data_IF_118561235320
#
_entry.id   IF_118561235320
#
_cell.length_a   1.000
_cell.length_b   1.000
_cell.length_c   1.000
_cell.angle_alpha   90.00
_cell.angle_beta   90.00
_cell.angle_gamma   90.00
#
_symmetry.space_group_name_H-M   'P 1'
#
loop_
_entity.id
_entity.type
_entity.pdbx_description
1 polymer ?
#
# COMPACT_ATOMS: atom_id res chain seq x y z
N UNK A 1 16.06 5.22 -0.38
CA UNK A 1 16.53 6.79 -0.15
C UNK A 1 16.86 7.58 -1.60
N UNK A 2 16.15 7.58 -2.11
CA UNK A 2 16.35 8.73 -3.44
C UNK A 2 16.74 10.71 -3.12
N UNK A 3 17.29 10.81 -2.92
CA UNK A 3 17.57 12.57 -2.77
C UNK A 3 16.56 13.66 -2.91
N UNK A 4 15.84 14.44 -1.75
CA UNK A 4 15.02 15.61 -1.76
C UNK A 4 16.06 16.42 -3.19
N UNK A 5 17.01 16.66 -3.48
CA UNK A 5 17.29 16.91 -4.68
C UNK A 5 16.60 16.56 -6.00
N UNK A 6 16.57 15.54 -6.14
CA UNK A 6 16.40 14.42 -7.32
C UNK A 6 14.62 14.68 -7.29
N UNK A 7 14.04 14.49 -6.86
CA UNK A 7 12.62 14.66 -6.13
C UNK A 7 12.27 16.33 -6.90
N UNK A 8 13.26 16.96 -6.33
CA UNK A 8 13.15 18.68 -6.39
C UNK A 8 13.14 18.56 -8.07
N UNK A 9 14.17 18.32 -8.39
CA UNK A 9 14.58 18.34 -10.00
C UNK A 9 13.36 17.44 -10.83
N UNK A 10 12.94 16.70 -10.43
CA UNK A 10 12.21 15.83 -11.27
C UNK A 10 10.50 16.59 -11.22
N UNK A 11 10.18 16.92 -10.23
CA UNK A 11 8.98 17.87 -9.94
C UNK A 11 9.10 19.23 -10.94
N UNK A 12 10.72 19.76 -11.20
CA UNK A 12 10.40 20.80 -11.79
C UNK A 12 10.65 20.60 -13.52
N UNK A 13 11.10 19.52 -13.63
CA UNK A 13 11.40 19.28 -14.96
C UNK A 13 9.95 18.53 -15.57
N UNK A 14 8.72 17.92 -14.59
CA UNK A 14 7.72 17.32 -14.62
C UNK A 14 6.78 19.10 -14.87
N UNK A 15 6.98 19.97 -14.13
CA UNK A 15 6.27 21.41 -14.30
C UNK A 15 6.48 22.09 -15.50
N UNK A 16 7.79 21.85 -15.91
CA UNK A 16 7.81 22.48 -17.31
C UNK A 16 7.47 21.79 -18.53
N UNK A 17 7.63 20.85 -18.36
CA UNK A 17 6.84 19.72 -19.17
C UNK A 17 5.16 19.63 -19.36
N UNK A 18 4.44 19.72 -18.16
CA UNK A 18 2.87 19.49 -17.96
C UNK A 18 2.86 21.16 -18.43
N UNK A 19 3.20 22.28 -18.40
CA UNK A 19 2.62 23.43 -18.39
C UNK A 19 2.00 23.84 -19.67
N UNK A 20 2.69 22.75 -21.16
CA UNK A 20 2.33 22.94 -22.35
C UNK A 20 1.64 22.39 -22.69
N UNK A 21 1.50 20.87 -22.21
CA UNK A 21 0.40 19.89 -22.05
C UNK A 21 -1.14 20.31 -21.52
N UNK A 22 -0.84 21.13 -20.56
CA UNK A 22 -1.86 21.57 -19.74
C UNK A 22 -2.70 22.72 -20.53
N UNK A 23 -2.21 23.34 -21.51
CA UNK A 23 -2.66 24.64 -22.17
C UNK A 23 -3.45 23.71 -23.35
N UNK A 24 -3.15 22.59 -23.84
CA UNK A 24 -3.45 21.76 -25.17
C UNK A 24 -4.84 20.96 -24.42
N UNK A 25 -5.33 21.26 -22.82
CA UNK A 25 -6.69 20.50 -22.56
C UNK A 25 -6.40 18.89 -22.18
N UNK A 26 -5.16 18.09 -22.53
CA UNK A 26 -5.21 16.95 -22.11
C UNK A 26 -5.08 16.51 -21.05
N UNK A 27 -5.98 15.46 -20.19
CA UNK A 27 -6.24 14.71 -19.47
C UNK A 27 -5.40 14.29 -19.12
N UNK A 28 -5.19 13.28 -17.35
CA UNK A 28 -4.31 12.97 -17.25
C UNK A 28 -4.38 11.04 -17.61
N UNK A 29 -5.66 10.48 -18.19
CA UNK A 29 -5.85 9.98 -18.58
C UNK A 29 -5.52 9.57 -19.83
N UNK A 30 -5.30 10.50 -20.60
CA UNK A 30 -4.67 10.52 -22.10
C UNK A 30 -3.54 10.37 -22.14
N UNK A 31 -3.04 10.32 -21.10
CA UNK A 31 -0.94 10.64 -21.07
C UNK A 31 -0.87 8.83 -20.63
N UNK A 32 -2.15 8.11 -19.97
CA UNK A 32 -1.70 7.31 -19.27
C UNK A 32 -1.89 6.07 -20.83
N UNK A 33 -3.14 5.97 -21.65
CA UNK A 33 -3.49 5.47 -23.07
C UNK A 33 -1.97 5.87 -23.90
N UNK A 34 -1.67 6.79 -24.02
CA UNK A 34 -0.49 6.98 -24.85
C UNK A 34 0.59 6.11 -24.49
N UNK A 35 0.76 6.30 -22.98
CA UNK A 35 1.84 5.16 -22.32
C UNK A 35 1.37 3.63 -22.42
N UNK A 36 0.56 3.50 -22.61
CA UNK A 36 -0.08 2.02 -23.15
C UNK A 36 0.25 1.60 -24.63
N UNK A 37 0.05 2.96 -25.54
CA UNK A 37 0.26 2.88 -26.92
C UNK A 37 1.70 2.32 -27.70
N UNK A 38 2.55 3.23 -26.29
CA UNK A 38 3.78 3.17 -26.39
C UNK A 38 4.62 1.70 -25.49
N UNK A 39 3.48 1.14 -25.14
CA UNK A 39 4.35 -0.02 -24.55
C UNK A 39 3.89 -1.12 -25.24
N UNK A 40 2.69 -0.80 -26.21
CA UNK A 40 2.43 -1.99 -27.20
C UNK A 40 3.87 -1.62 -28.58
N UNK A 41 3.77 -0.62 -28.41
CA UNK A 41 4.75 -0.21 -29.98
C UNK A 41 6.01 -0.77 -29.32
N UNK A 42 6.76 -1.32 -28.45
CA UNK A 42 7.70 -1.53 -27.78
C UNK A 42 7.75 -3.21 -27.78
N UNK A 43 6.76 -3.73 -27.22
CA UNK A 43 6.19 -4.93 -27.78
C UNK A 43 6.68 -5.63 -28.60
N UNK A 44 6.07 -4.96 -30.08
CA UNK A 44 6.02 -5.29 -31.35
C UNK A 44 7.93 -4.79 -31.83
N UNK A 45 8.07 -3.86 -31.62
CA UNK A 45 9.33 -3.12 -31.81
C UNK A 45 10.26 -4.86 -31.21
N UNK A 46 10.53 -5.13 -29.85
CA UNK A 46 10.61 -6.18 -29.30
C UNK A 46 11.16 -7.40 -29.86
N UNK A 47 9.53 -7.71 -29.81
CA UNK A 47 9.03 -9.23 -31.08
C UNK A 47 9.58 -9.01 -32.00
N UNK A 48 9.88 -8.07 -32.70
CA UNK A 48 10.91 -8.03 -34.25
C UNK A 48 12.02 -8.46 -34.25
N UNK A 49 13.10 -8.21 -32.80
CA UNK A 49 14.01 -8.59 -32.76
C UNK A 49 15.12 -7.30 -32.47
N UNK A 50 14.51 -6.20 -32.71
CA UNK A 50 14.94 -5.09 -32.69
C UNK A 50 15.46 -4.56 -31.08
N UNK A 51 15.98 -5.61 -30.34
CA UNK A 51 15.78 -5.19 -28.80
C UNK A 51 16.51 -3.86 -28.20
N UNK A 52 17.30 -3.08 -28.90
CA UNK A 52 17.75 -1.95 -28.25
C UNK A 52 16.69 -1.27 -28.75
N UNK A 53 16.08 -0.87 -29.47
CA UNK A 53 15.46 0.33 -29.94
C UNK A 53 14.39 -0.25 -28.94
N UNK A 54 13.69 -1.16 -28.65
CA UNK A 54 12.57 -1.92 -27.78
C UNK A 54 12.69 -1.59 -26.29
N UNK A 55 14.28 -1.58 -25.91
CA UNK A 55 14.80 -1.16 -24.18
C UNK A 55 14.68 0.43 -24.19
N UNK A 56 14.96 1.35 -25.49
CA UNK A 56 14.72 2.54 -25.59
C UNK A 56 13.54 3.17 -25.15
N UNK A 57 12.14 2.30 -26.29
CA UNK A 57 10.77 2.42 -25.85
C UNK A 57 10.47 2.22 -25.03
N UNK A 58 11.10 1.15 -24.36
CA UNK A 58 10.55 0.94 -22.58
C UNK A 58 11.01 1.67 -21.60
N UNK A 59 11.86 2.47 -21.70
CA UNK A 59 12.26 3.88 -20.79
C UNK A 59 11.28 4.75 -21.28
N UNK A 60 11.43 4.84 -22.62
CA UNK A 60 10.27 6.27 -23.07
C UNK A 60 8.82 6.11 -22.26
N UNK A 61 8.37 5.24 -22.16
CA UNK A 61 6.89 4.76 -21.76
C UNK A 61 6.69 4.36 -20.73
N UNK A 62 8.08 4.41 -19.75
CA UNK A 62 8.00 3.97 -18.30
C UNK A 62 8.27 5.48 -17.74
N UNK A 63 8.58 6.57 -18.67
CA UNK A 63 9.43 8.18 -18.35
C UNK A 63 7.41 9.00 -18.64
N UNK A 64 6.57 8.47 -19.50
CA UNK A 64 5.51 9.00 -19.58
C UNK A 64 4.17 8.89 -18.58
N UNK A 65 4.17 7.28 -17.61
CA UNK A 65 3.88 6.61 -16.42
C UNK A 65 4.09 7.34 -15.56
N UNK A 66 5.41 7.90 -15.54
CA UNK A 66 5.85 8.33 -14.34
C UNK A 66 5.08 10.31 -14.03
N UNK A 67 4.96 10.37 -15.17
CA UNK A 67 4.71 11.83 -16.08
C UNK A 67 3.11 12.12 -15.35
N UNK A 68 2.05 11.55 -15.69
CA UNK A 68 0.71 11.59 -15.86
C UNK A 68 0.34 11.64 -14.20
N UNK A 69 0.70 10.03 -13.29
CA UNK A 69 0.54 10.73 -12.04
C UNK A 69 1.02 11.71 -11.12
N UNK A 70 2.26 12.64 -11.79
CA UNK A 70 2.59 13.60 -11.46
C UNK A 70 1.92 14.96 -11.72
N UNK A 71 1.44 14.51 -13.05
CA UNK A 71 0.71 15.87 -13.92
C UNK A 71 -0.78 16.11 -13.36
N UNK A 72 -1.48 14.49 -13.12
CA UNK A 72 -2.67 14.22 -12.17
C UNK A 72 -2.68 15.47 -10.81
N UNK A 73 -1.25 15.24 -9.95
CA UNK A 73 -0.83 16.07 -8.37
C UNK A 73 -1.01 17.46 -9.13
N UNK A 74 -0.28 18.26 -9.95
CA UNK A 74 0.29 19.43 -10.15
C UNK A 74 -1.15 20.08 -10.54
N UNK A 75 -1.71 19.07 -11.04
CA UNK A 75 -3.52 20.02 -11.52
C UNK A 75 -4.55 20.00 -10.63
N UNK A 76 -4.67 19.29 -9.08
CA UNK A 76 -5.08 18.83 -8.73
C UNK A 76 -6.23 18.06 -8.88
N UNK A 77 -6.21 17.49 -10.37
CA UNK A 77 -7.27 16.89 -11.22
C UNK A 77 -7.28 15.38 -10.82
N UNK A 78 -6.57 14.75 -9.55
CA UNK A 78 -6.23 13.37 -9.47
C UNK A 78 -7.51 12.79 -8.67
N UNK A 79 -8.22 11.61 -9.60
CA UNK A 79 -9.47 11.19 -9.59
C UNK A 79 -9.54 9.74 -9.03
N UNK A 80 -10.69 8.89 -8.42
CA UNK A 80 -10.09 7.67 -7.65
C UNK A 80 -10.32 6.78 -8.78
N UNK A 81 -11.59 6.92 -10.13
CA UNK A 81 -11.19 6.47 -12.02
C UNK A 81 -9.96 6.91 -12.26
N UNK A 82 -9.25 7.58 -12.31
CA UNK A 82 -8.07 7.81 -13.07
C UNK A 82 -7.07 7.28 -12.14
N UNK A 83 -7.11 7.13 -10.79
CA UNK A 83 -6.03 6.01 -10.01
C UNK A 83 -6.08 5.09 -10.28
N UNK A 84 -7.51 4.42 -9.88
CA UNK A 84 -7.61 2.96 -11.03
C UNK A 84 -7.43 2.50 -12.35
N UNK A 85 -7.89 3.04 -13.29
CA UNK A 85 -7.30 3.05 -14.82
C UNK A 85 -5.66 3.51 -15.23
N UNK A 86 -5.29 4.11 -14.36
CA UNK A 86 -3.58 4.40 -14.50
C UNK A 86 -3.13 2.76 -13.94
N UNK A 87 -3.46 2.81 -12.47
CA UNK A 87 -3.05 1.49 -11.55
C UNK A 87 -3.30 0.33 -12.86
N UNK A 88 -4.57 0.06 -13.16
CA UNK A 88 -4.85 -0.94 -14.33
C UNK A 88 -4.08 -0.69 -15.42
N UNK A 89 -3.59 0.01 -16.20
CA UNK A 89 -2.99 0.28 -17.42
C UNK A 89 -1.64 -0.37 -17.41
N UNK A 90 -0.73 0.11 -16.49
CA UNK A 90 0.23 -0.36 -15.79
C UNK A 90 0.89 -2.16 -15.75
N UNK A 91 -0.23 -2.53 -15.58
CA UNK A 91 -0.32 -4.22 -15.12
C UNK A 91 -0.39 -4.55 -16.39
N UNK A 92 -1.51 -3.91 -17.39
CA UNK A 92 -1.29 -4.51 -18.99
C UNK A 92 0.00 -4.15 -20.18
N UNK A 93 0.52 -2.75 -19.29
CA UNK A 93 1.26 -2.84 -19.92
C UNK A 93 2.79 -3.27 -20.29
N UNK A 94 3.31 -3.57 -18.61
CA UNK A 94 4.55 -4.56 -18.21
C UNK A 94 4.28 -5.75 -18.81
N UNK A 95 2.97 -6.10 -18.98
CA UNK A 95 2.51 -7.67 -19.33
C UNK A 95 2.54 -7.21 -21.18
N UNK A 96 2.10 -6.42 -21.62
CA UNK A 96 2.32 -6.65 -23.22
C UNK A 96 4.37 -6.26 -23.49
N UNK A 97 4.82 -5.75 -22.91
CA UNK A 97 5.93 -5.81 -22.87
C UNK A 97 6.67 -7.23 -23.17
N UNK A 98 6.26 -7.85 -21.90
CA UNK A 98 7.49 -8.77 -21.44
C UNK A 98 6.64 -10.50 -22.79
N UNK A 99 5.03 -10.18 -22.75
CA UNK A 99 4.46 -10.83 -24.16
C UNK A 99 5.05 -9.96 -25.35
N UNK A 100 5.43 -9.08 -25.58
CA UNK A 100 6.19 -9.15 -26.74
C UNK A 100 7.82 -9.59 -26.68
N UNK A 101 8.38 -9.60 -25.58
CA UNK A 101 9.75 -10.03 -25.28
C UNK A 101 9.40 -11.69 -25.75
N UNK A 102 8.27 -12.96 -25.25
CA UNK A 102 7.67 -14.00 -25.07
C UNK A 102 8.19 -14.43 -26.77
N UNK A 103 7.31 -13.40 -27.88
CA UNK A 103 7.16 -13.19 -29.17
C UNK A 103 8.50 -13.94 -29.76
N UNK A 104 9.61 -12.68 -29.56
CA UNK A 104 10.94 -12.49 -29.72
C UNK A 104 11.26 -14.06 -29.18
N UNK A 105 11.34 -14.08 -28.14
CA UNK A 105 12.02 -15.95 -27.65
C UNK A 105 11.21 -16.81 -28.56
N UNK A 106 10.09 -17.37 -28.90
CA UNK A 106 9.62 -17.95 -29.54
C UNK A 106 10.18 -18.19 -30.83
N UNK A 107 10.29 -17.20 -31.39
CA UNK A 107 10.98 -17.23 -32.88
C UNK A 107 12.41 -17.42 -33.14
N UNK A 108 13.24 -17.40 -32.01
CA UNK A 108 14.54 -17.77 -31.96
C UNK A 108 14.93 -18.93 -31.10
N UNK A 109 14.77 -20.13 -32.04
CA UNK A 109 15.09 -21.28 -31.41
C UNK A 109 16.93 -21.60 -30.91
N UNK A 110 17.66 -20.84 -32.02
CA UNK A 110 19.00 -20.52 -31.37
C UNK A 110 19.81 -19.61 -30.84
N UNK A 111 18.73 -19.00 -29.94
CA UNK A 111 18.93 -17.75 -28.80
C UNK A 111 19.76 -18.42 -28.08
N UNK A 112 21.27 -16.93 -28.18
CA UNK A 112 22.66 -17.46 -27.01
C UNK A 112 23.11 -16.29 -26.62
N UNK A 113 23.26 -15.76 -25.77
CA UNK A 113 23.59 -14.78 -25.06
C UNK A 113 25.04 -15.15 -23.98
N UNK A 114 26.02 -14.22 -24.36
CA UNK A 114 27.41 -14.70 -24.12
C UNK A 114 27.10 -15.14 -22.76
N UNK A 115 26.61 -14.36 -21.78
CA UNK A 115 26.97 -14.46 -20.19
C UNK A 115 26.12 -15.73 -20.04
N UNK A 116 25.12 -16.41 -20.54
CA UNK A 116 24.23 -17.17 -19.87
C UNK A 116 25.07 -18.87 -19.84
N UNK A 117 25.31 -19.44 -18.84
CA UNK A 117 25.84 -20.39 -18.50
C UNK A 117 25.00 -21.76 -18.93
N UNK A 118 23.87 -21.71 -19.00
CA UNK A 118 22.76 -23.07 -18.98
C UNK A 118 22.62 -23.01 -20.50
N UNK A 119 22.51 -24.26 -21.02
CA UNK A 119 22.40 -25.09 -22.46
C UNK A 119 20.69 -24.71 -22.45
N UNK A 120 20.07 -24.46 -23.70
CA UNK A 120 18.29 -24.60 -23.80
C UNK A 120 17.80 -23.14 -23.39
N UNK A 121 18.33 -22.02 -23.57
CA UNK A 121 18.42 -20.88 -23.29
C UNK A 121 17.11 -20.57 -23.27
N UNK A 122 16.62 -20.27 -24.21
CA UNK A 122 15.12 -20.67 -24.98
C UNK A 122 14.28 -20.72 -23.89
N UNK A 123 14.32 -22.01 -23.49
CA UNK A 123 13.40 -22.92 -22.81
C UNK A 123 13.88 -22.01 -21.19
N UNK A 124 14.61 -21.08 -20.91
CA UNK A 124 14.77 -20.71 -19.80
C UNK A 124 14.57 -19.76 -19.71
N UNK A 125 14.30 -18.90 -20.84
CA UNK A 125 13.88 -17.52 -21.03
C UNK A 125 12.30 -17.57 -21.10
N UNK A 126 11.51 -18.74 -21.56
CA UNK A 126 10.13 -18.92 -21.62
C UNK A 126 9.55 -18.70 -20.42
N UNK A 127 10.56 -19.52 -19.37
CA UNK A 127 9.70 -20.45 -17.97
C UNK A 127 9.95 -18.94 -17.08
N UNK A 128 11.48 -17.72 -17.40
CA UNK A 128 11.32 -16.39 -16.01
C UNK A 128 10.49 -15.51 -16.63
N UNK A 129 10.02 -15.39 -18.18
CA UNK A 129 9.65 -14.18 -18.31
C UNK A 129 7.96 -14.86 -17.58
N UNK A 130 7.50 -16.26 -17.97
CA UNK A 130 6.21 -16.49 -17.33
C UNK A 130 6.13 -16.24 -15.76
N UNK A 131 7.06 -16.38 -15.12
CA UNK A 131 7.54 -16.15 -13.47
C UNK A 131 7.93 -14.50 -13.30
N UNK A 132 8.55 -14.10 -14.06
CA UNK A 132 8.22 -12.74 -14.40
C UNK A 132 7.06 -12.20 -14.40
N UNK A 133 6.06 -12.49 -15.59
CA UNK A 133 4.91 -11.83 -15.37
C UNK A 133 3.89 -11.67 -13.93
N UNK A 134 3.99 -13.02 -13.29
CA UNK A 134 3.04 -13.91 -12.60
C UNK A 134 3.55 -13.36 -11.34
N UNK A 135 4.86 -13.05 -11.03
CA UNK A 135 5.71 -11.77 -9.67
C UNK A 135 5.10 -10.68 -9.75
N UNK A 136 5.28 -9.83 -11.09
CA UNK A 136 4.85 -8.94 -11.31
C UNK A 136 3.30 -8.21 -11.26
N UNK A 137 2.73 -8.92 -11.72
CA UNK A 137 1.03 -8.73 -11.03
C UNK A 137 0.98 -8.97 -9.49
N UNK A 138 1.66 -10.57 -8.85
CA UNK A 138 1.37 -10.84 -7.52
C UNK A 138 1.83 -9.35 -6.73
N UNK A 139 3.13 -8.63 -6.54
CA UNK A 139 3.84 -7.72 -6.32
C UNK A 139 2.36 -6.08 -6.36
N UNK A 140 2.00 -5.96 -7.59
CA UNK A 140 0.55 -4.81 -7.89
C UNK A 140 -0.58 -5.78 -6.92
N UNK A 141 -0.93 -6.81 -6.81
CA UNK A 141 -2.28 -7.47 -6.38
C UNK A 141 -2.24 -7.48 -4.73
N UNK A 142 -0.39 -8.04 -4.30
CA UNK A 142 -0.43 -7.73 -2.92
C UNK A 142 -0.81 -6.80 -2.21
N UNK A 143 -0.47 -5.86 -2.73
CA UNK A 143 -0.53 -4.16 -2.29
C UNK A 143 -2.01 -3.48 -2.62
N UNK A 144 -2.27 -3.85 -3.35
CA UNK A 144 -3.72 -3.46 -4.14
C UNK A 144 -4.85 -4.41 -2.75
N UNK A 145 -4.92 -5.50 -2.85
CA UNK A 145 -5.75 -6.28 -1.61
C UNK A 145 -5.21 -5.98 -0.29
N UNK A 146 -4.09 -5.91 0.12
CA UNK A 146 -3.65 -4.92 1.09
C UNK A 146 -4.38 -3.44 1.60
N UNK A 147 -4.32 -2.76 0.98
CA UNK A 147 -5.03 -1.69 0.35
C UNK A 147 -6.57 -1.25 0.79
N UNK A 148 -7.11 -2.59 0.25
CA UNK A 148 -8.55 -2.58 -0.11
C UNK A 148 -8.93 -3.25 1.46
N UNK A 149 -8.23 -3.80 2.19
CA UNK A 149 -8.92 -4.47 3.93
C UNK A 149 -8.38 -3.33 4.87
N UNK A 150 -8.09 -1.80 4.23
CA UNK A 150 -7.32 -0.62 4.99
C UNK A 150 -6.40 -0.75 5.59
N UNK A 151 -4.97 -1.85 5.00
CA UNK A 151 -3.73 -1.78 5.41
C UNK A 151 -3.03 -0.68 4.53
N UNK A 152 -2.33 0.18 5.44
CA UNK A 152 -1.23 0.63 4.52
C UNK A 152 0.14 -0.13 4.11
N UNK A 153 0.25 -0.52 2.76
CA UNK A 153 1.35 -1.87 2.44
C UNK A 153 2.51 -0.39 2.32
N UNK A 154 3.45 -0.10 2.45
CA UNK A 154 4.36 0.78 2.46
C UNK A 154 6.07 -0.22 1.54
N UNK A 155 5.94 -1.71 2.09
CA UNK A 155 6.68 -2.34 2.18
C UNK A 155 7.09 -2.66 0.60
N UNK A 156 7.92 -3.05 0.06
CA UNK A 156 8.61 -3.81 -1.42
C UNK A 156 10.41 -3.59 -1.80
N UNK A 157 11.12 -4.45 -1.91
CA UNK A 157 12.35 -4.00 -2.72
C UNK A 157 12.57 -3.89 -3.62
N UNK A 158 11.46 -4.26 -4.71
CA UNK A 158 10.73 -4.02 -6.15
C UNK A 158 9.75 -2.94 -6.62
N UNK A 159 9.92 -1.70 -7.00
CA UNK A 159 8.86 -1.15 -7.17
C UNK A 159 8.97 -1.23 -8.54
N UNK A 160 7.97 -0.49 -9.24
CA UNK A 160 7.85 -0.43 -10.95
C UNK A 160 9.08 0.08 -11.77
N UNK A 161 9.28 1.40 -11.23
CA UNK A 161 10.53 1.75 -12.08
C UNK A 161 11.68 1.10 -12.31
N UNK A 162 11.88 0.31 -11.04
CA UNK A 162 13.01 -0.54 -10.93
C UNK A 162 12.94 -1.64 -11.56
N UNK A 163 11.72 -2.39 -12.29
CA UNK A 163 11.39 -3.26 -12.71
C UNK A 163 11.52 -2.57 -14.73
N UNK A 164 10.86 -1.66 -14.63
CA UNK A 164 11.16 -1.18 -16.24
C UNK A 164 13.13 -1.40 -16.03
N UNK A 165 13.53 -0.58 -15.23
CA UNK A 165 14.84 -0.13 -15.33
C UNK A 165 15.93 -1.30 -15.89
N UNK A 166 16.10 -2.30 -14.78
CA UNK A 166 15.97 -3.62 -15.21
C UNK A 166 16.02 -4.06 -16.93
N UNK A 167 15.17 -4.09 -17.35
CA UNK A 167 13.78 -4.96 -18.24
C UNK A 167 14.91 -4.09 -19.38
N UNK A 168 15.06 -2.73 -19.38
CA UNK A 168 15.65 -1.97 -20.82
C UNK A 168 17.04 -2.33 -20.39
N UNK A 169 17.61 -2.37 -19.29
CA UNK A 169 19.19 -2.73 -19.29
C UNK A 169 19.57 -4.26 -19.93
N UNK A 170 18.77 -4.95 -19.76
CA UNK A 170 19.02 -6.53 -20.12
C UNK A 170 18.74 -5.98 -21.80
N UNK A 171 17.88 -5.38 -22.31
CA UNK A 171 17.03 -5.46 -23.58
C UNK A 171 18.90 -4.56 -24.49
N UNK A 172 18.82 -3.56 -23.83
CA UNK A 172 20.18 -2.60 -24.43
C UNK A 172 21.95 -3.38 -24.42
N UNK A 173 21.61 -4.05 -23.21
CA UNK A 173 23.27 -5.10 -22.81
C UNK A 173 22.75 -6.18 -23.77
N UNK A 174 22.02 -6.62 -24.46
CA UNK A 174 22.14 -7.95 -24.58
C UNK A 174 21.93 -9.08 -23.32
N UNK A 175 21.87 -8.94 -22.56
CA UNK A 175 21.65 -9.54 -21.23
C UNK A 175 20.56 -10.02 -21.01
N UNK A 176 19.58 -10.22 -21.57
CA UNK A 176 18.19 -10.27 -21.57
C UNK A 176 17.47 -11.24 -20.45
N UNK A 177 18.31 -12.56 -20.68
CA UNK A 177 18.00 -13.82 -19.72
C UNK A 177 18.28 -12.97 -18.19
N UNK A 178 19.48 -12.41 -18.17
CA UNK A 178 19.41 -12.08 -16.74
C UNK A 178 19.00 -11.29 -16.31
N UNK A 179 18.42 -10.00 -17.02
CA UNK A 179 17.58 -9.16 -16.55
C UNK A 179 16.19 -9.75 -16.14
N UNK A 180 15.82 -10.45 -17.12
CA UNK A 180 14.56 -11.27 -16.45
C UNK A 180 14.77 -12.32 -15.51
N UNK A 181 15.60 -13.17 -15.08
CA UNK A 181 15.67 -13.50 -13.81
C UNK A 181 15.63 -12.97 -12.90
N UNK A 182 16.11 -11.93 -13.15
CA UNK A 182 16.35 -10.98 -11.91
C UNK A 182 15.18 -10.77 -11.86
N UNK A 183 14.07 -9.88 -12.62
CA UNK A 183 12.94 -9.43 -12.41
C UNK A 183 12.06 -11.04 -11.68
N UNK A 184 12.15 -12.39 -12.23
CA UNK A 184 11.43 -13.07 -12.02
C UNK A 184 11.53 -13.57 -10.18
N UNK A 185 12.98 -13.61 -9.72
CA UNK A 185 13.45 -13.83 -8.44
C UNK A 185 12.80 -12.81 -7.35
N UNK A 186 13.20 -11.15 -7.92
CA UNK A 186 13.03 -10.10 -6.95
C UNK A 186 11.29 -9.88 -7.21
N UNK A 187 10.52 -10.45 -7.83
CA UNK A 187 9.58 -9.72 -8.18
C UNK A 187 8.35 -10.57 -6.82
N UNK A 188 9.04 -11.66 -7.26
CA UNK A 188 8.58 -13.20 -6.41
C UNK A 188 9.11 -12.62 -4.69
N UNK A 189 10.24 -12.27 -4.53
CA UNK A 189 10.74 -11.85 -3.16
C UNK A 189 9.74 -11.19 -2.69
N UNK A 190 10.10 -9.83 -3.50
CA UNK A 190 8.70 -8.74 -2.95
C UNK A 190 7.20 -8.92 -2.61
N UNK A 191 6.82 -9.69 -3.87
CA UNK A 191 5.06 -10.48 -3.22
C UNK A 191 5.29 -10.98 -2.06
N UNK A 192 6.39 -11.87 -1.88
CA UNK A 192 6.38 -12.84 -0.42
C UNK A 192 6.37 -11.87 0.66
N UNK A 193 7.74 -10.46 0.30
CA UNK A 193 7.76 -9.62 1.51
C UNK A 193 6.54 -8.96 2.23
N UNK A 194 6.05 -8.57 1.11
CA UNK A 194 4.57 -8.08 1.21
C UNK A 194 3.44 -8.86 1.57
N UNK A 195 3.35 -10.14 1.67
CA UNK A 195 2.36 -11.32 2.38
C UNK A 195 2.55 -11.31 4.09
N UNK A 196 4.07 -11.28 4.34
CA UNK A 196 4.68 -11.46 5.44
C UNK A 196 4.46 -10.13 5.95
N UNK A 197 4.76 -8.89 5.54
CA UNK A 197 4.05 -7.82 6.29
C UNK A 197 3.00 -8.02 6.82
N UNK A 198 1.86 -7.95 5.89
CA UNK A 198 1.06 -8.18 6.09
C UNK A 198 0.06 -8.90 7.19
N UNK A 199 0.52 -9.85 7.15
CA UNK A 199 0.39 -11.31 7.94
C UNK A 199 0.75 -10.63 9.33
N UNK A 200 2.08 -10.10 9.53
CA UNK A 200 2.82 -9.62 11.21
C UNK A 200 1.88 -8.25 11.70
N UNK A 201 1.74 -7.49 10.59
CA UNK A 201 0.65 -6.39 10.96
C UNK A 201 -0.81 -6.87 11.23
N UNK A 202 -1.30 -7.75 10.71
CA UNK A 202 -2.68 -8.57 11.26
C UNK A 202 -2.43 -9.45 12.38
N UNK A 203 -2.03 -10.18 13.29
CA UNK A 203 -1.92 -10.63 14.14
C UNK A 203 -1.07 -9.35 15.69
N UNK A 204 -0.37 -8.90 15.30
CA UNK A 204 -0.01 -7.61 16.43
C UNK A 204 -1.48 -6.83 16.53
N UNK A 205 -2.15 -6.29 15.57
CA UNK A 205 -3.78 -5.90 15.59
C UNK A 205 -4.91 -6.68 16.44
N UNK A 206 -4.72 -8.21 16.16
CA UNK A 206 -5.37 -8.79 17.04
C UNK A 206 -4.95 -8.89 18.41
N UNK A 207 -3.48 -9.33 18.44
CA UNK A 207 -3.26 -9.24 20.45
C UNK A 207 -3.35 -7.83 21.32
N UNK A 208 -3.36 -6.82 20.56
CA UNK A 208 -3.72 -5.33 21.27
C UNK A 208 -5.18 -5.25 21.32
N UNK A 209 -6.17 -5.77 20.63
CA UNK A 209 -7.79 -5.85 20.78
C UNK A 209 -7.79 -6.74 21.73
N UNK A 210 -7.32 -8.03 22.06
CA UNK A 210 -7.38 -9.12 22.85
C UNK A 210 -7.30 -8.64 24.55
N UNK A 211 -5.34 -7.63 24.71
CA UNK A 211 -5.32 -7.80 25.54
C UNK A 211 -6.30 -5.96 26.21
N UNK A 212 -6.52 -5.47 25.25
CA UNK A 212 -7.22 -4.46 25.52
C UNK A 212 -9.20 -5.06 26.35
N UNK A 213 -8.87 -5.99 25.66
CA UNK A 213 -10.95 -6.41 26.20
C UNK A 213 -10.08 -7.11 27.30
N UNK A 214 -8.75 -8.01 27.50
CA UNK A 214 -8.54 -8.60 29.07
C UNK A 214 -8.82 -7.43 30.55
N UNK A 215 -8.07 -6.38 29.81
CA UNK A 215 -7.71 -5.69 30.90
C UNK A 215 -9.31 -4.76 31.02
N UNK A 216 -9.96 -4.20 30.25
CA UNK A 216 -11.57 -3.81 30.48
C UNK A 216 -12.37 -4.47 31.13
N UNK A 217 -12.67 -6.07 31.05
CA UNK A 217 -13.24 -7.20 31.59
C UNK A 217 -12.09 -7.19 33.32
N UNK A 218 -11.26 -7.06 33.86
CA UNK A 218 -10.58 -7.08 34.88
C UNK A 218 -11.10 -6.04 35.43
N UNK A 219 -11.00 -4.61 35.32
CA UNK A 219 -11.53 -3.39 35.76
C UNK A 219 -13.12 -3.50 35.80
N UNK A 220 -13.64 -3.92 35.19
CA UNK A 220 -15.25 -4.06 35.15
C UNK A 220 -15.52 -5.24 36.96
N UNK A 221 -14.98 -6.12 36.67
CA UNK A 221 -14.87 -7.10 37.14
C UNK A 221 -14.80 -6.79 39.25
N UNK A 222 -13.86 -6.28 39.17
CA UNK A 222 -12.99 -5.52 39.97
C UNK A 222 -14.07 -3.90 40.73
N UNK A 223 -14.87 -3.36 39.77
CA UNK A 223 -15.57 -2.32 40.31
C UNK A 223 -16.72 -2.92 40.66
N UNK A 224 -17.15 -4.28 40.32
CA UNK A 224 -18.14 -4.88 40.48
C UNK A 224 -18.49 -5.86 41.60
N UNK A 225 -16.50 -5.82 41.92
CA UNK A 225 -16.39 -6.78 43.16
C UNK A 225 -16.60 -5.47 44.70
N UNK A 226 -16.48 -4.88 44.58
CA UNK A 226 -16.44 -3.81 45.87
C UNK A 226 -17.74 -3.64 46.16
N UNK A 227 -18.76 -4.33 46.18
CA UNK A 227 -20.49 -4.30 46.79
C UNK A 227 -21.12 -5.13 47.57
N UNK A 228 -20.04 -6.10 48.56
CA UNK A 228 -21.01 -6.87 49.44
C UNK A 228 -20.01 -6.52 50.82
N UNK A 229 -20.25 -6.18 51.60
CA UNK A 229 -20.07 -6.41 52.95
C UNK A 229 -20.28 -5.11 54.24
N UNK A 230 -21.58 -5.08 54.29
CA UNK A 230 -21.64 -4.10 55.88
C UNK A 230 -23.04 -4.88 56.32
N UNK A 231 -23.20 -5.35 57.22
CA UNK A 231 -24.58 -5.92 57.83
C UNK A 231 -23.63 -6.98 58.85
N UNK A 232 -23.64 -6.46 60.59
CA UNK A 232 -24.06 -6.14 61.52
C UNK A 232 -23.60 -6.03 62.58
N UNK A 233 -24.06 -5.65 63.39
CA UNK A 233 -24.23 -5.40 65.23
C UNK A 233 -23.13 -5.34 66.40
N UNK A 234 -23.18 -4.32 67.15
CA UNK A 234 -23.42 -4.60 68.62
C UNK A 234 -22.10 -4.17 69.30
N UNK A 235 -21.80 -3.69 70.37
CA UNK A 235 -22.10 -2.88 71.70
C UNK A 235 -21.32 -2.24 72.41
N UNK A 236 -21.68 -1.35 73.45
CA UNK A 236 -21.27 -1.30 74.20
C UNK A 236 -19.79 -1.15 75.16
N UNK A 237 -18.95 -0.40 75.55
CA UNK A 237 -18.27 -0.17 76.91
C UNK A 237 -17.30 0.60 77.18
N UNK A 238 -16.93 2.02 77.33
CA UNK A 238 -15.51 1.87 78.59
C UNK A 238 -14.80 3.21 77.98
N UNK A 239 -15.00 4.65 78.58
CA UNK A 239 -13.83 5.62 78.25
C UNK A 239 -12.74 5.36 79.74
N UNK A 240 -11.68 6.32 79.63
CA UNK A 240 -11.50 7.87 79.91
C UNK A 240 -10.02 8.14 79.43
N UNK A 241 -9.94 9.31 78.88
CA UNK A 241 -8.52 10.08 79.14
C UNK A 241 -8.17 10.24 77.74
N UNK A 242 -8.35 11.85 77.17
CA UNK A 242 -6.99 13.05 77.67
C UNK A 242 -5.35 12.89 76.96
N UNK A 243 -4.81 13.64 76.43
CA UNK A 243 -5.16 15.29 76.34
C UNK A 243 -4.67 15.18 74.49
N UNK A 244 -4.47 16.76 74.87
CA UNK A 244 -3.60 17.92 73.94
C UNK A 244 -3.58 17.73 72.19
N UNK A 245 -4.13 18.97 71.38
CA UNK A 245 -3.32 20.01 70.92
C UNK A 245 -3.32 19.65 69.47
N UNK A 246 -3.27 20.03 68.63
CA UNK A 246 -2.78 22.03 68.44
C UNK A 246 -3.31 22.05 67.02
N UNK A 247 -4.01 23.19 67.06
CA UNK A 247 -4.08 24.90 65.85
C UNK A 247 -3.72 24.62 64.91
N UNK A 248 -5.07 25.34 64.39
CA UNK A 248 -4.84 26.32 63.21
C UNK A 248 -4.57 25.76 61.21
N UNK A 249 -5.18 26.11 60.19
CA UNK A 249 -5.42 27.59 60.03
C UNK A 249 -6.97 27.42 58.97
N UNK A 250 -7.73 27.93 59.08
CA UNK A 250 -8.32 29.68 58.54
C UNK A 250 -8.49 29.78 57.48
N UNK A 251 -9.58 29.56 56.68
CA UNK A 251 -10.06 30.95 56.33
C UNK A 251 -10.07 31.41 54.48
N UNK A 252 -10.46 31.28 53.73
CA UNK A 252 -11.50 32.63 53.18
C UNK A 252 -12.15 32.58 51.97
N UNK A 253 -13.58 32.59 52.09
CA UNK A 253 -14.50 33.54 51.16
C UNK A 253 -14.63 32.99 49.70
N UNK A 254 -15.42 32.82 49.36
CA UNK A 254 -17.13 33.69 49.21
C UNK A 254 -16.93 34.28 48.17
N UNK A 255 -18.02 33.99 46.94
CA UNK A 255 -18.43 34.62 46.54
C UNK A 255 -19.55 34.17 45.19
N UNK A 256 -20.72 34.51 45.02
CA UNK A 256 -22.06 34.21 44.25
C UNK A 256 -21.46 35.12 42.80
N UNK A 257 -22.08 34.24 42.48
CA UNK A 257 -23.45 34.92 41.19
C UNK A 257 -24.41 33.91 40.26
N UNK A 258 -25.55 34.56 40.36
CA UNK A 258 -26.92 34.01 39.48
C UNK A 258 -26.46 34.30 38.13
N UNK A 259 -26.59 34.07 36.94
CA UNK A 259 -27.57 33.85 36.19
C UNK A 259 -27.88 33.52 34.83
N UNK A 260 -28.40 33.04 33.54
CA UNK A 260 -29.37 31.86 33.58
C UNK A 260 -29.22 30.91 32.18
N UNK A 261 -30.54 29.82 32.68
CA UNK A 261 -30.35 29.47 30.86
C UNK A 261 -30.94 29.72 29.64
N UNK A 262 -30.93 29.64 28.79
CA UNK A 262 -31.58 29.90 27.13
C UNK A 262 -31.83 28.52 26.54
N UNK A 263 -32.97 28.56 25.93
CA UNK A 263 -33.61 27.47 25.36
C UNK A 263 -32.71 27.37 23.47
N UNK A 264 -33.08 26.16 23.06
CA UNK A 264 -33.24 25.05 21.86
C UNK A 264 -32.95 26.29 20.54
N UNK A 265 -32.18 25.74 19.91
CA UNK A 265 -31.93 25.78 18.54
C UNK A 265 -31.53 24.83 17.41
N UNK A 266 -32.44 24.09 17.14
CA UNK A 266 -32.65 22.42 16.07
C UNK A 266 -32.23 22.68 14.88
N UNK A 267 -31.20 22.51 14.60
CA UNK A 267 -30.72 22.78 13.26
C UNK A 267 -30.07 21.12 12.65
N UNK A 268 -30.98 20.41 11.97
CA UNK A 268 -30.52 18.79 11.65
C UNK A 268 -29.57 18.68 10.05
N UNK A 269 -28.33 18.93 10.80
CA UNK A 269 -27.73 18.57 9.25
C UNK A 269 -27.51 16.77 8.76
N UNK A 270 -28.48 16.89 8.09
CA UNK A 270 -28.41 15.35 7.51
C UNK A 270 -26.96 15.14 6.79
N UNK A 271 -26.22 13.85 7.91
CA UNK A 271 -24.91 12.78 7.35
C UNK A 271 -25.29 12.28 6.24
N UNK A 272 -24.65 11.62 5.50
CA UNK A 272 -25.22 11.21 4.24
C UNK A 272 -24.63 9.51 5.18
N UNK A 273 -25.79 8.50 4.81
CA UNK A 273 -26.07 7.21 4.88
C UNK A 273 -24.49 6.22 4.42
N UNK A 274 -23.25 6.63 5.22
CA UNK A 274 -22.73 5.40 4.69
C UNK A 274 -23.20 3.89 5.70
N UNK A 275 -23.68 2.89 4.78
CA UNK A 275 -24.19 1.67 4.91
C UNK A 275 -22.40 0.80 5.54
N UNK A 276 -22.67 0.51 6.87
CA UNK A 276 -21.86 -0.59 7.36
C UNK A 276 -21.06 -1.50 6.95
N UNK A 277 -20.34 -2.07 6.16
CA UNK A 277 -19.41 -2.85 5.58
C UNK A 277 -19.25 -3.86 6.84
N UNK A 278 -20.01 -4.94 6.68
CA UNK A 278 -19.35 -6.34 7.87
C UNK A 278 -18.10 -6.61 8.03
N UNK A 279 -17.47 -6.11 9.10
CA UNK A 279 -16.29 -6.61 9.42
C UNK A 279 -15.97 -8.64 10.02
N UNK A 280 -16.80 -9.30 10.01
CA UNK A 280 -16.90 -10.48 10.44
C UNK A 280 -15.87 -11.29 9.46
N UNK A 281 -14.65 -11.42 9.67
CA UNK A 281 -13.76 -12.13 8.54
C UNK A 281 -13.97 -13.93 10.03
N UNK A 282 -14.71 -14.42 8.96
CA UNK A 282 -14.83 -15.69 9.61
C UNK A 282 -13.63 -16.35 9.73
N UNK A 283 -13.32 -17.04 10.70
CA UNK A 283 -12.21 -17.55 11.17
C UNK A 283 -11.73 -19.21 10.38
N UNK A 284 -10.84 -18.71 9.79
CA UNK A 284 -9.91 -19.85 9.26
C UNK A 284 -10.14 -21.62 9.64
N UNK A 285 -11.00 -22.05 9.47
CA UNK A 285 -11.03 -23.65 9.77
C UNK A 285 -10.33 -24.11 9.46
N UNK A 286 -9.03 -24.97 10.36
CA UNK A 286 -8.11 -26.26 9.74
C UNK A 286 -8.89 -27.32 9.35
N UNK A 287 -9.88 -27.51 8.55
CA UNK A 287 -10.17 -28.76 8.58
C UNK A 287 -10.08 -29.62 7.47
N UNK A 288 -8.94 -30.37 7.64
CA UNK A 288 -8.46 -31.08 6.19
C UNK A 288 -9.71 -32.49 5.98
N UNK A 289 -11.01 -31.80 4.88
CA UNK A 289 -11.49 -33.02 5.25
C UNK A 289 -10.67 -33.85 3.66
N UNK A 290 -10.63 -34.66 3.78
CA UNK A 290 -10.54 -35.89 2.44
C UNK A 290 -11.55 -35.97 1.78
N UNK A 291 -12.10 -36.13 0.40
CA UNK A 291 -12.43 -36.40 -0.48
C UNK A 291 -12.15 -36.39 -1.78
#
# INVERSE_FOLDING_TARGET
>A
MFSRRIQQRARHLVTLLTKPFARLGVTPNTLTVIGLLLSILAAVVIAQGLLVAGGLLVLFAGFFDMFDGAMARVRHAATTFGAFFDSTLDRYSESIILLGLLLYTLQRPDLHEAIWPFANEQRWMITLIFIAVVGSLMVSYTKARAEGLGLECKTGLLARPERVVILAIGLLSGTTILAVLLLAILSQVTAIERIVYVWRITITSQTLQTSKADVGASLTETLSGGKTTQSETGDHKGRPYASDALSKAKDTSADNLHVPATKVGTDEVREPSVLPVPTSIPPFNNGVHQE
#
